data_IF_599374471764
#
_entry.id   IF_599374471764
#
_cell.length_a   1.000
_cell.length_b   1.000
_cell.length_c   1.000
_cell.angle_alpha   90.00
_cell.angle_beta   90.00
_cell.angle_gamma   90.00
#
_symmetry.space_group_name_H-M   'P 1'
#
loop_
_entity.id
_entity.type
_entity.pdbx_description
1 polymer ?
#
# COMPACT_ATOMS: atom_id res chain seq x y z
N UNK A 1 10.95 -9.58 -7.81
CA UNK A 1 11.59 -8.49 -8.93
C UNK A 1 10.28 -7.83 -9.71
N UNK A 2 9.98 -7.09 -9.23
CA UNK A 2 9.22 -5.62 -9.94
C UNK A 2 9.56 -5.08 -11.20
N UNK A 3 8.99 -5.19 -11.94
CA UNK A 3 9.16 -4.87 -13.61
C UNK A 3 8.88 -3.20 -13.49
N UNK A 4 9.67 -2.16 -12.81
CA UNK A 4 9.25 -1.33 -12.94
C UNK A 4 9.46 -0.35 -14.72
N UNK A 5 8.02 -0.57 -14.76
CA UNK A 5 7.56 0.73 -15.93
C UNK A 5 7.71 2.22 -15.70
N UNK A 6 7.67 2.83 -16.18
CA UNK A 6 7.16 4.19 -15.63
C UNK A 6 5.85 4.29 -15.89
N UNK A 7 4.96 4.85 -15.00
CA UNK A 7 3.76 4.63 -14.40
C UNK A 7 2.37 4.61 -15.22
N UNK A 8 1.75 4.10 -15.25
CA UNK A 8 0.09 4.52 -16.56
C UNK A 8 -0.17 2.88 -17.26
N UNK A 9 0.34 2.26 -16.89
CA UNK A 9 -0.26 0.43 -17.56
C UNK A 9 0.32 -0.88 -16.47
N UNK A 10 -1.07 -1.20 -16.55
CA UNK A 10 -0.89 -2.83 -15.59
C UNK A 10 -0.38 -3.57 -16.25
N UNK A 11 0.39 -4.76 -16.03
CA UNK A 11 0.17 -5.92 -16.50
C UNK A 11 -0.62 -7.53 -16.34
N UNK A 12 -1.95 -6.90 -15.16
CA UNK A 12 -2.08 -7.93 -14.86
C UNK A 12 -3.34 -8.32 -15.09
N UNK A 13 -3.91 -8.88 -15.81
CA UNK A 13 -4.78 -10.08 -16.28
C UNK A 13 -5.77 -9.84 -15.32
N UNK A 14 -7.35 -9.49 -15.68
CA UNK A 14 -8.75 -9.90 -14.60
C UNK A 14 -8.44 -11.46 -14.95
N UNK A 15 -8.06 -12.37 -14.16
CA UNK A 15 -8.13 -13.53 -14.12
C UNK A 15 -8.32 -14.42 -13.14
N UNK A 16 -8.54 -13.85 -11.56
CA UNK A 16 -8.78 -14.26 -10.22
C UNK A 16 -10.70 -14.54 -10.79
N UNK A 17 -11.37 -15.70 -9.77
CA UNK A 17 -12.77 -15.62 -9.56
C UNK A 17 -12.90 -15.39 -8.52
N UNK A 18 -13.10 -14.50 -7.62
CA UNK A 18 -13.50 -13.97 -6.46
C UNK A 18 -14.76 -14.72 -5.66
N UNK A 19 -15.57 -15.84 -6.21
CA UNK A 19 -16.49 -16.75 -5.90
C UNK A 19 -15.49 -17.87 -4.90
N UNK A 20 -14.42 -17.94 -5.60
CA UNK A 20 -13.67 -19.09 -4.99
C UNK A 20 -12.73 -18.50 -3.50
N UNK A 21 -13.25 -17.44 -3.67
CA UNK A 21 -11.96 -16.58 -2.44
C UNK A 21 -12.64 -16.46 -1.24
N UNK A 22 -11.67 -16.66 -0.33
CA UNK A 22 -12.36 -16.29 1.41
C UNK A 22 -12.44 -14.10 1.74
N UNK A 23 -13.42 -14.27 2.75
CA UNK A 23 -13.48 -12.76 2.79
C UNK A 23 -12.06 -12.25 3.22
N UNK A 24 -11.34 -12.85 3.81
CA UNK A 24 -9.68 -12.16 4.27
C UNK A 24 -9.49 -11.83 2.57
N UNK A 25 -8.95 -12.57 1.70
CA UNK A 25 -8.28 -12.14 0.46
C UNK A 25 -8.86 -11.51 -0.44
N UNK A 26 -10.65 -11.43 -0.22
CA UNK A 26 -10.88 -10.52 -1.10
C UNK A 26 -10.72 -8.75 -0.30
N UNK A 27 -11.23 -9.13 0.92
CA UNK A 27 -10.62 -7.92 1.68
C UNK A 27 -9.37 -7.09 1.47
N UNK A 28 -8.58 -8.04 2.13
CA UNK A 28 -6.69 -7.81 0.97
C UNK A 28 -6.84 -6.89 0.03
N UNK A 29 -7.48 -7.64 -1.07
CA UNK A 29 -7.71 -6.81 -2.45
C UNK A 29 -8.49 -5.90 -2.78
N UNK A 30 -9.33 -5.69 -1.58
CA UNK A 30 -10.34 -4.35 -1.46
C UNK A 30 -9.39 -3.34 -0.77
N UNK A 31 -8.60 -3.42 -0.13
CA UNK A 31 -7.95 -2.61 0.75
C UNK A 31 -6.82 -2.42 0.09
N UNK A 32 -5.62 -3.14 -0.89
CA UNK A 32 -5.00 -2.58 -1.55
C UNK A 32 -5.70 -1.46 -2.93
N UNK A 33 -6.83 -2.38 -3.31
CA UNK A 33 -7.45 -1.47 -3.95
C UNK A 33 -7.70 0.19 -3.89
N UNK A 34 -7.64 0.42 -2.96
CA UNK A 34 -8.12 2.13 -1.95
C UNK A 34 -6.29 2.36 -2.16
N UNK A 35 -5.42 1.89 -2.65
CA UNK A 35 -4.24 2.40 -1.98
C UNK A 35 -3.20 2.20 -0.87
N UNK A 36 -4.43 1.62 0.17
CA UNK A 36 -4.01 1.95 1.68
C UNK A 36 -2.78 1.44 2.15
N UNK A 37 -2.54 0.45 1.32
CA UNK A 37 -1.47 -0.75 1.51
C UNK A 37 0.12 0.49 1.41
N UNK A 38 -0.25 1.10 -0.02
CA UNK A 38 1.39 1.83 -0.01
C UNK A 38 1.31 3.39 1.23
N UNK A 39 0.02 3.90 1.70
CA UNK A 39 0.40 4.80 3.04
C UNK A 39 0.69 4.16 4.32
N UNK A 40 0.11 2.78 4.42
CA UNK A 40 0.26 2.02 5.54
C UNK A 40 1.64 1.66 5.53
N UNK A 41 2.46 1.67 4.45
CA UNK A 41 4.03 1.16 4.58
C UNK A 41 4.51 2.16 4.47
N UNK A 42 3.95 3.39 4.04
CA UNK A 42 4.64 4.92 4.39
C UNK A 42 4.46 5.21 6.51
N UNK A 43 3.28 4.66 6.44
CA UNK A 43 3.62 4.84 7.92
C UNK A 43 4.21 4.08 8.92
N UNK A 44 4.20 2.87 8.97
CA UNK A 44 5.53 1.61 9.24
C UNK A 44 6.70 2.00 8.68
N UNK A 45 6.90 2.69 8.20
CA UNK A 45 8.65 3.38 8.06
C UNK A 45 8.86 4.79 8.68
N UNK A 46 7.92 5.33 9.00
CA UNK A 46 7.39 6.86 9.71
C UNK A 46 7.91 6.51 11.02
N UNK A 47 7.37 5.29 11.50
CA UNK A 47 7.74 5.03 13.22
C UNK A 47 9.15 5.58 13.62
N UNK A 48 10.13 5.13 12.36
CA UNK A 48 11.34 5.21 13.05
C UNK A 48 12.05 6.54 12.25
N UNK A 49 11.19 7.29 12.48
CA UNK A 49 11.62 9.18 12.24
C UNK A 49 12.38 9.45 13.80
N UNK A 50 11.45 9.28 14.58
CA UNK A 50 11.78 9.69 16.01
C UNK A 50 12.10 8.84 16.75
N UNK A 51 12.77 7.73 16.66
CA UNK A 51 13.00 6.69 17.30
C UNK A 51 12.92 6.29 18.37
N UNK A 52 11.99 5.84 18.63
CA UNK A 52 11.17 5.96 20.81
C UNK A 52 12.26 5.21 21.59
N UNK A 53 12.97 5.42 22.57
CA UNK A 53 14.44 5.02 22.72
C UNK A 53 15.57 4.89 22.02
N UNK A 54 16.57 4.18 22.91
CA UNK A 54 17.94 4.02 22.46
C UNK A 54 18.02 2.82 21.82
N UNK A 55 17.29 2.34 20.94
CA UNK A 55 17.24 1.09 20.24
C UNK A 55 17.86 0.98 18.90
N UNK A 56 19.14 0.14 18.84
CA UNK A 56 20.02 0.01 18.25
C UNK A 56 19.21 -0.65 16.95
N UNK A 57 18.28 -0.70 16.79
CA UNK A 57 17.25 -1.43 15.37
C UNK A 57 16.03 -0.38 15.14
N UNK A 58 15.79 -0.31 13.97
CA UNK A 58 16.95 -0.38 12.62
C UNK A 58 18.18 0.63 12.65
N UNK A 59 18.93 0.43 12.07
CA UNK A 59 20.20 1.42 11.79
C UNK A 59 19.18 2.48 10.40
N UNK A 60 18.71 3.72 10.79
CA UNK A 60 18.75 4.98 10.14
C UNK A 60 19.64 5.74 9.82
N UNK A 61 20.01 5.85 8.39
CA UNK A 61 20.72 6.90 7.95
C UNK A 61 20.37 7.99 7.07
N UNK A 62 20.49 9.15 7.52
CA UNK A 62 19.78 10.43 6.88
C UNK A 62 21.15 10.92 5.89
N UNK A 63 20.62 11.39 4.53
CA UNK A 63 21.69 11.78 3.67
C UNK A 63 20.71 13.46 3.47
N UNK A 64 21.48 14.22 3.75
CA UNK A 64 20.98 15.55 3.82
C UNK A 64 21.03 16.22 2.15
N UNK A 65 22.50 15.75 1.65
CA UNK A 65 22.61 16.18 0.33
C UNK A 65 21.63 15.43 -0.92
N UNK A 66 21.41 14.28 -0.36
CA UNK A 66 20.51 13.47 -1.66
C UNK A 66 18.97 13.59 -0.79
N UNK A 67 18.58 14.16 0.00
CA UNK A 67 17.29 14.77 0.89
C UNK A 67 16.89 12.69 0.70
N UNK A 68 17.70 11.91 1.77
CA UNK A 68 17.37 10.35 1.59
C UNK A 68 16.77 10.07 2.91
N UNK A 69 16.19 9.03 3.19
CA UNK A 69 16.42 8.05 4.42
C UNK A 69 16.64 7.22 4.02
N UNK A 70 17.77 6.18 4.34
CA UNK A 70 17.73 4.68 4.77
C UNK A 70 16.84 4.23 5.87
N UNK A 71 16.59 3.12 5.85
CA UNK A 71 16.39 2.05 7.30
C UNK A 71 16.79 0.68 7.00
N UNK A 72 17.30 -0.07 7.64
CA UNK A 72 18.48 -0.86 7.35
C UNK A 72 18.31 -1.88 8.38
N UNK A 73 17.34 -2.99 8.21
CA UNK A 73 16.77 -3.69 9.13
C UNK A 73 18.14 -4.97 8.97
N UNK A 74 17.63 -6.53 9.41
CA UNK A 74 18.76 -7.41 10.00
C UNK A 74 19.04 -7.80 11.55
N UNK A 75 17.79 -7.01 12.29
CA UNK A 75 18.34 -6.99 13.24
C UNK A 75 16.86 -6.97 14.34
N UNK A 76 16.87 -6.90 15.39
CA UNK A 76 15.65 -7.38 16.25
C UNK A 76 15.78 -6.02 17.24
N UNK A 77 14.09 -5.10 17.97
CA UNK A 77 14.14 -4.19 18.52
C UNK A 77 14.40 -4.92 20.01
N UNK A 78 14.08 -3.78 20.75
CA UNK A 78 14.40 -4.24 22.16
C UNK A 78 12.41 -5.04 22.46
N UNK A 79 11.99 -4.59 21.72
CA UNK A 79 10.20 -5.32 22.09
C UNK A 79 10.32 -6.16 21.85
N UNK A 80 11.37 -7.02 20.95
CA UNK A 80 11.57 -8.30 19.87
C UNK A 80 11.03 -8.57 19.05
N UNK A 81 10.40 -7.00 18.22
CA UNK A 81 10.29 -7.13 16.69
C UNK A 81 11.65 -7.38 15.90
N UNK A 82 11.34 -8.22 14.99
CA UNK A 82 12.39 -8.63 14.19
C UNK A 82 12.26 -7.23 12.79
N UNK A 83 13.05 -6.63 12.45
CA UNK A 83 12.81 -5.79 11.20
C UNK A 83 14.01 -6.23 10.41
N UNK A 84 13.45 -6.87 9.36
CA UNK A 84 14.12 -7.14 8.04
C UNK A 84 14.18 -6.20 6.94
N UNK A 85 15.57 -6.82 5.92
CA UNK A 85 15.33 -5.57 4.81
C UNK A 85 15.50 -4.35 4.60
N UNK A 86 15.21 -3.75 3.88
CA UNK A 86 15.83 -2.35 3.78
C UNK A 86 14.37 -1.52 3.10
N UNK A 87 14.22 -0.42 3.61
CA UNK A 87 13.75 0.85 3.43
C UNK A 87 14.68 2.00 2.75
N UNK A 88 14.23 2.78 1.64
CA UNK A 88 14.43 3.87 1.23
C UNK A 88 13.26 4.95 0.53
N UNK A 89 13.61 5.90 1.30
CA UNK A 89 12.50 7.16 1.55
C UNK A 89 13.38 8.39 0.58
N UNK A 90 13.06 8.81 -0.63
CA UNK A 90 13.32 10.13 -0.96
C UNK A 90 12.24 10.90 -0.79
N UNK A 91 12.78 12.71 -0.62
CA UNK A 91 11.70 13.64 -0.13
C UNK A 91 10.77 12.68 0.85
N UNK A 92 11.61 12.31 1.73
CA UNK A 92 10.63 12.02 2.90
C UNK A 92 9.50 13.37 3.36
N UNK A 93 8.30 12.83 3.66
CA UNK A 93 7.73 13.80 4.31
C UNK A 93 7.18 14.26 5.91
N UNK A 94 8.31 14.81 5.93
CA UNK A 94 8.08 15.52 7.77
C UNK A 94 9.17 14.14 8.39
N UNK A 95 10.02 14.16 8.09
CA UNK A 95 11.07 13.60 8.78
C UNK A 95 12.13 14.16 9.20
N UNK A 96 12.42 14.08 10.68
CA UNK A 96 13.42 14.95 11.35
C UNK A 96 13.37 16.42 11.07
N UNK A 97 14.59 17.06 11.52
CA UNK A 97 14.99 18.84 11.27
C UNK A 97 15.99 18.74 10.67
N UNK A 98 16.22 17.84 9.75
CA UNK A 98 17.36 17.95 9.09
C UNK A 98 16.98 17.90 7.43
N UNK A 99 16.20 17.37 6.86
CA UNK A 99 15.11 17.04 5.87
C UNK A 99 14.70 17.78 5.79
N UNK A 100 14.22 18.73 4.47
CA UNK A 100 13.69 19.67 4.20
C UNK A 100 12.67 18.96 2.80
N UNK A 101 11.33 18.83 3.46
CA UNK A 101 10.57 18.57 2.38
C UNK A 101 10.42 19.27 0.85
N UNK A 102 10.46 19.01 -0.20
CA UNK A 102 10.46 19.56 -1.54
C UNK A 102 9.00 19.59 -2.06
N UNK A 103 8.20 20.82 -1.95
CA UNK A 103 6.86 20.45 -2.42
C UNK A 103 7.02 20.09 -3.75
N UNK A 104 7.91 20.27 -4.38
CA UNK A 104 8.01 20.46 -6.26
C UNK A 104 8.79 18.66 -6.36
N UNK A 105 8.58 18.05 -5.69
CA UNK A 105 9.25 16.71 -6.55
C UNK A 105 8.26 15.64 -5.70
N UNK A 106 8.29 14.77 -6.09
CA UNK A 106 7.68 13.21 -5.59
C UNK A 106 8.22 12.73 -4.60
N UNK A 107 7.56 12.18 -3.27
CA UNK A 107 7.98 11.36 -2.39
C UNK A 107 8.32 9.65 -3.04
N UNK A 108 9.26 9.44 -3.08
CA UNK A 108 9.33 8.18 -3.38
C UNK A 108 10.01 7.15 -2.00
N UNK A 109 8.92 5.80 -1.70
CA UNK A 109 9.43 4.84 -0.46
C UNK A 109 9.56 3.73 -1.55
N UNK A 110 11.12 2.91 -1.54
CA UNK A 110 11.69 1.74 -2.16
C UNK A 110 11.58 1.00 -0.80
N UNK A 111 11.08 -0.26 -1.11
CA UNK A 111 11.31 -1.70 -0.07
C UNK A 111 12.05 -2.70 -0.98
N UNK A 112 13.08 -2.94 -0.21
CA UNK A 112 13.92 -4.42 -1.18
C UNK A 112 13.72 -5.33 0.03
N UNK A 113 12.25 -6.02 0.53
CA UNK A 113 12.25 -7.31 1.80
C UNK A 113 11.88 -7.09 2.69
N UNK A 114 11.76 -5.79 2.80
CA UNK A 114 11.28 -5.20 4.25
C UNK A 114 10.22 -5.72 4.78
N UNK A 115 10.48 -6.19 6.02
CA UNK A 115 9.68 -6.82 7.38
C UNK A 115 9.55 -6.35 8.44
N UNK A 116 8.51 -6.41 9.19
CA UNK A 116 8.30 -6.17 10.72
C UNK A 116 7.66 -7.74 11.04
N UNK A 117 8.30 -8.55 11.92
CA UNK A 117 8.14 -9.28 12.37
C UNK A 117 7.48 -9.40 13.86
N UNK A 118 6.52 -9.69 13.85
CA UNK A 118 6.00 -9.41 15.63
C UNK A 118 6.00 -10.47 16.60
N UNK A 119 6.52 -10.72 17.93
CA UNK A 119 5.79 -11.39 18.50
C UNK A 119 6.41 -13.07 18.47
N UNK A 120 7.76 -12.94 18.24
CA UNK A 120 8.77 -14.15 18.06
C UNK A 120 8.61 -14.83 16.44
N UNK A 121 7.50 -14.03 15.60
CA UNK A 121 7.57 -14.84 14.40
C UNK A 121 6.04 -15.18 14.21
N UNK A 122 5.10 -14.71 15.42
CA UNK A 122 3.34 -15.06 15.11
C UNK A 122 2.98 -14.04 14.13
N UNK A 123 3.71 -12.95 14.01
CA UNK A 123 2.73 -11.81 12.81
C UNK A 123 3.87 -11.37 12.22
N UNK A 124 3.55 -11.60 10.85
CA UNK A 124 4.77 -10.93 9.40
C UNK A 124 3.89 -9.75 8.56
N UNK A 125 4.42 -8.36 8.99
CA UNK A 125 4.28 -7.60 7.86
C UNK A 125 4.92 -6.94 6.32
N UNK A 126 5.19 -7.84 5.50
CA UNK A 126 6.16 -7.39 4.56
C UNK A 126 5.84 -6.33 3.45
N UNK A 127 6.56 -5.84 2.76
CA UNK A 127 6.66 -4.94 1.79
C UNK A 127 7.89 -5.31 0.72
N UNK A 128 7.82 -4.97 -0.41
CA UNK A 128 8.70 -5.45 -1.30
C UNK A 128 8.82 -4.22 -2.81
N UNK A 129 9.25 -3.54 -3.42
CA UNK A 129 9.00 -3.01 -4.53
C UNK A 129 8.94 -1.69 -4.12
N UNK A 130 7.84 -0.43 -4.80
CA UNK A 130 7.58 1.13 -5.08
C UNK A 130 6.66 1.28 -4.73
N UNK A 131 6.46 2.37 -3.74
CA UNK A 131 4.91 3.60 -3.70
C UNK A 131 5.90 5.01 -4.34
N UNK A 132 4.97 6.12 -4.73
CA UNK A 132 5.55 7.18 -5.39
C UNK A 132 4.26 7.78 -5.07
N UNK A 133 4.23 8.92 -4.04
CA UNK A 133 3.59 9.91 -4.42
C UNK A 133 3.83 11.00 -5.16
N UNK A 134 3.36 11.38 -6.13
CA UNK A 134 3.27 12.55 -7.14
C UNK A 134 3.80 13.80 -6.06
N UNK A 135 4.11 14.56 -6.73
CA UNK A 135 4.70 16.55 -5.94
C UNK A 135 2.92 16.68 -6.03
N UNK A 136 3.05 17.25 -5.16
CA UNK A 136 1.83 18.27 -4.69
C UNK A 136 0.46 17.28 -4.76
N UNK A 137 0.68 15.54 -3.91
CA UNK A 137 -0.06 14.50 -4.95
C UNK A 137 -1.13 14.65 -5.70
N UNK A 138 -0.34 14.68 -6.83
CA UNK A 138 -0.89 15.07 -8.10
C UNK A 138 -1.46 13.42 -9.08
N UNK A 139 -0.10 12.26 -8.10
CA UNK A 139 -0.60 11.18 -8.54
C UNK A 139 -0.25 10.26 -7.34
N UNK A 140 -0.50 8.94 -7.86
CA UNK A 140 -0.04 8.09 -6.73
C UNK A 140 0.20 6.44 -7.87
N UNK A 141 1.32 6.32 -7.48
CA UNK A 141 2.14 4.85 -8.54
C UNK A 141 2.31 4.14 -7.84
N UNK A 142 2.01 2.96 -7.77
CA UNK A 142 2.51 1.81 -6.62
C UNK A 142 2.59 0.27 -7.68
N UNK A 143 4.25 0.09 -7.60
CA UNK A 143 4.31 -1.31 -7.61
C UNK A 143 5.10 -2.32 -6.49
N UNK A 144 4.14 -2.52 -5.49
CA UNK A 144 4.02 -2.84 -4.40
C UNK A 144 3.82 -3.99 -4.03
N UNK A 145 4.25 -5.11 -3.76
CA UNK A 145 3.83 -6.45 -2.95
C UNK A 145 3.64 -5.95 -1.61
N UNK A 146 2.54 -7.00 -1.55
CA UNK A 146 2.80 -6.44 0.66
C UNK A 146 2.33 -7.95 0.90
N UNK A 147 2.58 -8.52 1.65
CA UNK A 147 2.25 -9.36 2.44
C UNK A 147 1.60 -9.47 4.11
N UNK A 148 0.53 -9.29 4.44
CA UNK A 148 0.14 -9.13 5.64
C UNK A 148 -1.17 -10.24 5.84
N UNK A 149 -1.25 -10.78 6.80
CA UNK A 149 -2.27 -12.03 7.27
C UNK A 149 -1.73 -13.32 6.70
N UNK A 150 -1.02 -13.34 6.33
CA UNK A 150 -0.86 -14.49 5.39
C UNK A 150 -1.26 -14.45 3.73
N UNK A 151 -1.80 -13.25 3.39
CA UNK A 151 -2.34 -13.17 1.99
C UNK A 151 -1.10 -11.88 1.41
N UNK A 152 -0.32 -12.87 0.15
CA UNK A 152 0.39 -11.36 -0.39
C UNK A 152 -0.56 -10.92 -2.26
N UNK A 153 -0.33 -9.71 -1.76
CA UNK A 153 -1.09 -8.89 -3.26
C UNK A 153 0.22 -8.10 -3.57
N UNK A 154 0.27 -7.96 -5.06
CA UNK A 154 0.84 -7.53 -5.72
C UNK A 154 0.24 -6.44 -6.35
N UNK A 155 0.34 -5.14 -5.91
CA UNK A 155 -0.60 -3.91 -6.29
C UNK A 155 0.48 -2.96 -7.42
N UNK A 156 -0.24 -3.21 -8.84
CA UNK A 156 0.19 -2.22 -9.80
C UNK A 156 -0.48 -1.16 -10.09
N UNK A 157 -0.55 -0.20 -9.44
CA UNK A 157 -2.30 0.64 -9.11
C UNK A 157 -1.32 2.01 -9.95
N UNK A 158 -1.84 2.85 -10.52
CA UNK A 158 -1.68 3.94 -11.06
C UNK A 158 -2.84 4.83 -10.97
N UNK A 159 -2.95 6.47 -9.99
CA UNK A 159 -3.97 7.18 -9.53
C UNK A 159 -4.20 8.26 -10.12
N UNK A 160 -4.42 9.30 -10.47
CA UNK A 160 -4.33 10.58 -11.29
C UNK A 160 -5.27 11.55 -9.76
N UNK A 161 -4.84 12.33 -9.32
CA UNK A 161 -5.80 12.97 -8.38
C UNK A 161 -5.92 14.30 -8.92
N UNK A 162 -7.10 14.97 -7.97
CA UNK A 162 -6.92 16.60 -7.95
C UNK A 162 -7.20 17.02 -6.76
N UNK A 163 -6.30 16.81 -5.75
CA UNK A 163 -6.34 17.15 -4.20
C UNK A 163 -7.13 16.17 -3.63
N UNK A 164 -8.40 15.98 -3.94
CA UNK A 164 -9.30 15.71 -2.92
C UNK A 164 -9.98 14.38 -3.36
N UNK A 165 -9.78 13.86 -5.19
CA UNK A 165 -10.20 12.47 -5.28
C UNK A 165 -9.23 12.21 -6.05
N UNK A 166 -9.15 10.86 -6.35
CA UNK A 166 -8.23 10.47 -7.14
C UNK A 166 -9.10 9.32 -7.76
N UNK A 167 -8.71 9.17 -9.24
CA UNK A 167 -9.31 8.07 -10.39
C UNK A 167 -8.00 7.11 -10.69
N UNK A 168 -8.60 6.25 -10.34
CA UNK A 168 -7.60 4.80 -11.09
C UNK A 168 -7.48 4.65 -12.57
N UNK A 169 -6.33 4.81 -13.12
CA UNK A 169 -6.11 4.32 -14.43
C UNK A 169 -5.43 3.18 -14.54
N UNK A 170 -5.13 2.39 -15.73
CA UNK A 170 -4.84 1.34 -15.80
C UNK A 170 -4.31 0.34 -14.50
N UNK A 171 -4.89 0.17 -13.73
CA UNK A 171 -4.61 -0.43 -12.45
C UNK A 171 -4.94 -1.58 -12.49
N UNK A 172 -4.55 -2.50 -11.47
CA UNK A 172 -4.78 -3.90 -11.33
C UNK A 172 -3.89 -4.62 -9.99
N UNK A 173 -4.24 -5.70 -9.42
CA UNK A 173 -4.16 -6.48 -8.28
C UNK A 173 -3.59 -7.57 -8.71
N UNK A 174 -2.95 -8.46 -7.95
CA UNK A 174 -2.50 -9.80 -8.39
C UNK A 174 -2.33 -10.65 -6.98
N UNK A 175 -3.48 -11.59 -6.59
CA UNK A 175 -3.10 -12.38 -5.31
C UNK A 175 -3.08 -13.63 -5.84
N UNK A 176 -1.06 -12.88 -5.10
CA UNK A 176 -0.14 -13.55 -5.67
C UNK A 176 -0.14 -15.40 -5.44
N UNK A 177 -0.02 -15.60 -7.21
CA UNK A 177 0.17 -17.43 -6.88
C UNK A 177 -1.46 -17.72 -7.16
N UNK A 178 -2.42 -16.93 -7.37
CA UNK A 178 -4.55 -17.37 -7.71
C UNK A 178 -4.41 -16.67 -8.96
N UNK A 179 -4.10 -15.17 -9.37
CA UNK A 179 -5.31 -14.29 -9.97
C UNK A 179 -4.95 -13.26 -10.27
N UNK A 180 -5.02 -12.56 -11.17
CA UNK A 180 -5.32 -10.61 -11.00
C UNK A 180 -6.85 -10.31 -11.54
N UNK A 181 -6.92 -9.08 -11.08
CA UNK A 181 -7.77 -8.53 -11.51
C UNK A 181 -7.81 -6.95 -12.07
N UNK A 182 -8.20 -6.37 -13.15
CA UNK A 182 -8.23 -5.01 -12.94
C UNK A 182 -8.96 -3.92 -12.44
N UNK A 183 -8.12 -3.01 -12.27
CA UNK A 183 -8.90 -2.12 -10.64
C UNK A 183 -9.78 -0.50 -11.70
N UNK A 184 -10.74 -0.09 -11.21
CA UNK A 184 -11.28 1.18 -11.64
C UNK A 184 -11.97 1.57 -10.93
N UNK A 185 -12.24 2.84 -11.02
CA UNK A 185 -13.33 3.51 -10.14
C UNK A 185 -12.49 4.69 -9.59
N UNK A 186 -13.29 5.45 -8.31
CA UNK A 186 -12.43 6.66 -7.62
C UNK A 186 -12.47 6.49 -6.37
N UNK A 187 -11.57 7.08 -5.50
CA UNK A 187 -11.40 7.30 -4.34
C UNK A 187 -11.38 8.59 -3.92
N UNK A 188 -11.56 9.11 -2.65
CA UNK A 188 -11.36 10.56 -2.27
C UNK A 188 -12.00 10.77 -0.72
N UNK A 189 -11.65 12.10 -0.30
CA UNK A 189 -12.29 12.61 0.74
C UNK A 189 -13.19 13.79 0.60
N UNK A 190 -14.38 13.36 1.71
CA UNK A 190 -15.42 14.38 1.39
C UNK A 190 -15.11 14.70 2.88
N UNK A 191 -14.49 15.95 3.13
CA UNK A 191 -14.24 16.72 4.81
C UNK A 191 -13.28 15.71 5.29
N UNK A 192 -13.74 15.07 6.36
CA UNK A 192 -12.66 13.93 6.68
C UNK A 192 -13.01 12.58 6.89
N UNK A 193 -13.78 12.21 5.68
CA UNK A 193 -14.29 10.92 5.49
C UNK A 193 -13.69 10.26 4.37
N UNK A 194 -13.27 9.29 4.06
CA UNK A 194 -12.98 8.54 3.11
C UNK A 194 -14.50 8.46 2.21
N UNK A 195 -14.68 8.56 0.78
CA UNK A 195 -15.60 8.56 0.12
C UNK A 195 -14.96 7.64 -1.13
N UNK A 196 -16.15 6.20 -1.73
CA UNK A 196 -15.35 6.24 -3.55
C UNK A 196 -16.13 4.95 -3.85
N UNK A 197 -15.94 4.98 -4.99
CA UNK A 197 -16.60 2.86 -5.39
C UNK A 197 -15.28 2.84 -6.42
N UNK A 198 -15.01 1.68 -6.04
CA UNK A 198 -14.35 1.14 -6.77
C UNK A 198 -14.80 -0.73 -7.71
N UNK A 199 -14.61 -0.66 -8.54
CA UNK A 199 -15.16 -2.16 -9.18
C UNK A 199 -13.22 -3.06 -9.77
N UNK A 200 -13.44 -4.38 -9.22
CA UNK A 200 -12.13 -5.22 -9.10
C UNK A 200 -12.81 -6.09 -10.26
N UNK A 201 -12.34 -6.08 -11.39
CA UNK A 201 -13.11 -6.92 -12.11
C UNK A 201 -11.98 -8.10 -12.58
N UNK A 202 -12.44 -9.08 -12.16
CA UNK A 202 -11.27 -10.45 -12.79
C UNK A 202 -12.44 -11.54 -13.71
N UNK A 203 -12.56 -13.17 -13.56
CA UNK A 203 -13.86 -13.28 -13.87
C UNK A 203 -14.76 -13.21 -13.59
N UNK A 204 -15.08 -12.94 -12.53
CA UNK A 204 -16.33 -12.65 -11.87
C UNK A 204 -15.86 -10.87 -10.89
N UNK A 205 -16.99 -9.99 -10.88
CA UNK A 205 -16.82 -8.39 -10.31
C UNK A 205 -17.22 -8.40 -9.06
N UNK A 206 -16.06 -7.73 -8.72
CA UNK A 206 -16.54 -7.28 -7.09
C UNK A 206 -16.89 -5.76 -7.05
N UNK A 207 -18.07 -5.65 -6.50
CA UNK A 207 -17.97 -3.65 -6.35
C UNK A 207 -18.18 -3.51 -5.02
N UNK A 208 -16.83 -2.42 -4.85
CA UNK A 208 -16.92 -1.70 -3.84
C UNK A 208 -17.69 -0.59 -3.63
N UNK A 209 -17.96 0.16 -1.84
CA UNK A 209 -18.58 1.47 -1.68
C UNK A 209 -17.85 1.76 -0.65
N UNK A 210 -16.90 3.40 -0.68
CA UNK A 210 -16.67 3.59 0.86
C UNK A 210 -17.02 5.33 0.89
N UNK A 211 -17.74 4.87 1.84
CA UNK A 211 -18.79 5.92 2.57
C UNK A 211 -19.00 5.86 4.28
N UNK A 212 -19.10 6.70 5.01
CA UNK A 212 -20.26 6.69 5.74
C UNK A 212 -19.42 6.04 6.85
N UNK A 213 -18.19 5.87 7.03
CA UNK A 213 -16.81 5.27 7.99
C UNK A 213 -16.68 3.64 7.70
N UNK A 214 -17.29 3.41 6.53
CA UNK A 214 -17.12 1.91 6.33
C UNK A 214 -16.97 1.83 4.66
N UNK A 215 -16.26 0.45 4.10
CA UNK A 215 -15.92 0.12 3.19
C UNK A 215 -16.70 -1.34 3.39
N UNK A 216 -17.78 -1.32 2.02
CA UNK A 216 -18.39 -2.42 1.59
C UNK A 216 -18.17 -2.99 0.26
N UNK A 217 -18.16 -4.02 0.29
CA UNK A 217 -18.22 -5.10 -0.95
C UNK A 217 -19.38 -6.03 -1.29
N UNK A 218 -19.35 -6.04 -3.00
CA UNK A 218 -20.26 -6.94 -2.89
C UNK A 218 -20.28 -7.65 -4.10
N UNK A 219 -20.19 -9.09 -4.19
CA UNK A 219 -19.91 -9.99 -5.75
C UNK A 219 -21.37 -9.88 -6.97
N UNK A 220 -20.87 -9.74 -7.35
CA UNK A 220 -21.95 -9.07 -8.64
C UNK A 220 -22.72 -10.41 -9.13
N UNK A 221 -23.94 -10.46 -9.18
CA UNK A 221 -24.79 -11.48 -9.94
C UNK A 221 -24.37 -12.61 -9.01
N UNK A 222 -24.00 -12.91 -8.09
CA UNK A 222 -23.74 -13.76 -6.69
C UNK A 222 -25.21 -13.57 -5.49
N UNK A 223 -25.79 -14.55 -4.64
CA UNK A 223 -26.13 -14.53 -3.89
C UNK A 223 -25.49 -14.37 -2.01
N UNK A 224 -23.86 -14.65 -2.57
CA UNK A 224 -23.57 -14.10 -1.80
C UNK A 224 -23.28 -12.55 -1.36
N UNK A 225 -24.34 -12.30 -0.11
CA UNK A 225 -24.52 -11.15 0.05
C UNK A 225 -22.82 -9.97 0.63
N UNK A 226 -23.68 -8.91 0.45
CA UNK A 226 -22.81 -7.78 0.63
C UNK A 226 -21.91 -7.98 2.06
N UNK A 227 -20.57 -8.11 1.99
CA UNK A 227 -19.83 -8.20 3.12
C UNK A 227 -19.39 -6.75 3.39
N UNK A 228 -19.77 -6.33 4.83
CA UNK A 228 -19.16 -5.32 5.30
C UNK A 228 -17.89 -5.60 5.93
N UNK A 229 -17.14 -4.50 5.27
CA UNK A 229 -15.39 -4.42 5.37
C UNK A 229 -15.81 -3.48 6.77
N UNK A 230 -14.62 -3.03 7.36
CA UNK A 230 -14.06 -2.68 8.42
C UNK A 230 -15.12 -0.95 8.25
N UNK A 231 -15.89 -0.83 9.54
CA UNK A 231 -16.98 0.07 9.81
C UNK A 231 -16.12 0.80 11.30
N UNK A 232 -15.52 2.28 10.34
CA UNK A 232 -14.89 2.56 12.15
C UNK A 232 -15.72 4.06 12.26
#
# INVERSE_FOLDING_TARGET
MACGGVGGETDIEGTLVFADRSDVEIARLVAAASASEGFSAQGQVHQFDDPFEEDPCPTVVEDVGANTVTITGGCTTLDDTAVEGRAVITNPLGWGDNLEYDFTSSSRYEFDGFALVFGAGVSRMAWDGVFTAGAQFSELDMDLTTDQLGVAVRSDLFLDCDRTECEHGASGLELVGVGGVRVSGTIGVAGQTAVGSLTLDGVDTVEVRIGDGCVTWELVGTDRGMAQGNCQ
#
